data_IF_971524346445
#
_entry.id   IF_971524346445
#
_cell.length_a   1.000
_cell.length_b   1.000
_cell.length_c   1.000
_cell.angle_alpha   90.00
_cell.angle_beta   90.00
_cell.angle_gamma   90.00
#
_symmetry.space_group_name_H-M   'P 1'
#
loop_
_entity.id
_entity.type
_entity.pdbx_description
1 polymer ?
#
# COMPACT_ATOMS: atom_id res chain seq x y z
N UNK A 1 9.30 -7.46 -3.46
CA UNK A 1 10.00 -6.46 -4.20
C UNK A 1 11.34 -6.21 -4.25
N UNK A 2 11.86 -7.25 -3.50
CA UNK A 2 13.71 -7.49 -4.12
C UNK A 2 13.31 -8.57 -5.66
N UNK A 3 12.37 -9.30 -5.25
CA UNK A 3 12.11 -10.07 -6.64
C UNK A 3 12.15 -9.59 -8.05
N UNK A 4 11.05 -8.45 -8.13
CA UNK A 4 11.26 -7.73 -9.02
C UNK A 4 12.90 -6.90 -9.91
N UNK A 5 13.37 -7.25 -8.81
CA UNK A 5 14.76 -6.11 -9.07
C UNK A 5 15.55 -7.27 -9.94
N UNK A 6 15.95 -8.70 -9.08
CA UNK A 6 16.80 -9.43 -9.43
C UNK A 6 15.86 -10.60 -10.78
N UNK A 7 14.83 -10.68 -10.93
CA UNK A 7 13.84 -11.74 -12.05
C UNK A 7 13.06 -10.26 -12.91
N UNK A 8 13.55 -10.41 -14.20
CA UNK A 8 13.06 -10.10 -15.25
C UNK A 8 11.77 -10.65 -16.24
N UNK A 9 10.60 -10.19 -16.18
CA UNK A 9 9.14 -9.99 -16.68
C UNK A 9 8.74 -11.05 -15.08
N UNK A 10 8.67 -10.68 -13.99
CA UNK A 10 8.22 -10.88 -12.70
C UNK A 10 7.21 -10.13 -12.44
N UNK A 11 6.41 -10.13 -11.94
CA UNK A 11 4.98 -8.98 -11.14
C UNK A 11 4.17 -9.56 -10.29
N UNK A 12 3.72 -8.92 -9.79
CA UNK A 12 2.59 -9.52 -8.59
C UNK A 12 1.45 -8.56 -8.33
N UNK A 13 0.35 -8.87 -8.28
CA UNK A 13 -1.07 -8.34 -7.95
C UNK A 13 -1.26 -8.43 -6.07
N UNK A 14 -0.99 -7.73 -5.95
CA UNK A 14 -1.68 -7.17 -3.84
C UNK A 14 -3.18 -7.31 -3.98
N UNK A 15 -3.67 -8.19 -2.85
CA UNK A 15 -4.64 -8.36 -2.74
C UNK A 15 -5.35 -8.32 -1.01
N UNK A 16 -4.33 -7.58 -0.35
CA UNK A 16 -5.03 -7.38 0.91
C UNK A 16 -6.32 -6.72 1.34
N UNK A 17 -6.40 -5.70 0.19
CA UNK A 17 -7.69 -4.77 0.48
C UNK A 17 -8.65 -5.96 0.04
N UNK A 18 -8.82 -7.03 -0.34
CA UNK A 18 -9.80 -8.09 -0.51
C UNK A 18 -10.20 -9.10 0.56
N UNK A 19 -9.73 -8.96 1.74
CA UNK A 19 -9.79 -9.47 2.68
C UNK A 19 -12.15 -9.55 2.39
N UNK A 20 -11.95 -10.80 3.17
CA UNK A 20 -13.89 -11.34 2.75
C UNK A 20 -13.60 -11.41 4.81
N UNK A 21 -14.82 -10.51 5.66
CA UNK A 21 -15.11 -11.44 7.01
C UNK A 21 -15.32 -12.56 7.11
N UNK A 22 -16.41 -13.13 5.97
CA UNK A 22 -16.96 -14.27 6.45
C UNK A 22 -15.62 -15.69 5.89
N UNK A 23 -14.77 -15.48 4.90
CA UNK A 23 -13.80 -16.57 4.48
C UNK A 23 -12.25 -15.93 4.36
N UNK A 24 -11.93 -14.63 5.53
CA UNK A 24 -10.73 -14.38 6.03
C UNK A 24 -10.10 -14.17 4.61
N UNK A 25 -8.53 -15.23 4.27
CA UNK A 25 -7.30 -14.86 3.44
C UNK A 25 -7.82 -15.48 1.98
N UNK A 26 -9.03 -15.81 2.00
CA UNK A 26 -9.44 -16.38 0.43
C UNK A 26 -10.97 -15.67 0.31
N UNK A 27 -10.76 -14.50 0.38
CA UNK A 27 -11.77 -13.89 -0.73
C UNK A 27 -12.36 -14.62 -1.77
N UNK A 28 -13.78 -14.28 -1.74
CA UNK A 28 -14.55 -14.78 -3.12
C UNK A 28 -14.72 -13.99 -3.83
N UNK A 29 -14.00 -12.39 -4.20
CA UNK A 29 -14.19 -11.27 -4.95
C UNK A 29 -12.68 -12.03 -5.61
N UNK A 30 -12.60 -12.70 -6.57
CA UNK A 30 -11.29 -13.18 -7.27
C UNK A 30 -11.06 -11.92 -8.44
N UNK A 31 -12.13 -10.82 -8.89
CA UNK A 31 -11.75 -10.18 -10.16
C UNK A 31 -10.93 -9.28 -9.62
N UNK A 32 -11.25 -8.58 -8.52
CA UNK A 32 -9.92 -7.72 -8.40
C UNK A 32 -8.34 -8.16 -8.01
N UNK A 33 -7.80 -9.03 -8.02
CA UNK A 33 -6.57 -9.44 -7.71
C UNK A 33 -6.18 -9.97 -9.43
N UNK A 34 -7.11 -10.20 -10.40
CA UNK A 34 -7.21 -11.04 -11.44
C UNK A 34 -6.71 -9.95 -12.59
N UNK A 35 -7.83 -9.15 -12.16
CA UNK A 35 -7.84 -7.77 -12.87
C UNK A 35 -6.12 -7.28 -12.49
N UNK A 36 -5.53 -6.75 -11.68
CA UNK A 36 -3.86 -6.61 -11.04
C UNK A 36 -2.82 -6.62 -11.61
N UNK A 37 -3.07 -8.63 -11.52
CA UNK A 37 -2.30 -9.45 -12.48
C UNK A 37 -2.72 -9.29 -14.16
N UNK A 38 -3.50 -9.16 -14.65
CA UNK A 38 -3.75 -8.94 -16.13
C UNK A 38 -3.15 -7.62 -16.52
N UNK A 39 -3.93 -6.33 -15.69
CA UNK A 39 -2.67 -5.15 -16.02
C UNK A 39 -1.20 -5.11 -16.30
N UNK A 40 -0.63 -6.11 -15.21
CA UNK A 40 0.36 -5.65 -15.07
C UNK A 40 1.18 -7.07 -15.88
N UNK A 41 0.72 -7.80 -16.40
CA UNK A 41 1.07 -9.03 -17.37
C UNK A 41 0.87 -8.42 -19.08
N UNK A 42 -0.02 -7.53 -19.17
CA UNK A 42 0.05 -6.56 -20.14
C UNK A 42 1.35 -5.76 -20.54
N UNK A 43 1.19 -5.52 -19.15
CA UNK A 43 2.93 -4.07 -19.45
C UNK A 43 3.87 -5.46 -19.51
N UNK A 44 4.33 -6.12 -18.74
CA UNK A 44 5.45 -6.73 -18.42
C UNK A 44 6.06 -7.23 -20.18
N UNK A 45 4.83 -8.49 -19.76
CA UNK A 45 4.92 -9.51 -21.12
C UNK A 45 4.60 -8.88 -22.47
N UNK A 46 3.77 -8.44 -22.61
CA UNK A 46 3.02 -7.43 -23.91
C UNK A 46 3.72 -6.16 -24.46
N UNK A 47 4.07 -5.49 -23.47
CA UNK A 47 5.11 -4.13 -23.61
C UNK A 47 3.89 -2.86 -23.72
N UNK A 48 2.32 -2.52 -23.03
CA UNK A 48 2.08 -2.48 -22.66
C UNK A 48 1.37 -1.32 -22.15
N UNK A 49 2.66 -0.21 -22.01
CA UNK A 49 3.12 1.17 -20.91
C UNK A 49 2.08 1.77 -20.34
N UNK A 50 1.03 1.96 -21.38
CA UNK A 50 -0.50 2.10 -20.81
C UNK A 50 -1.08 1.32 -19.67
N UNK A 51 -1.08 0.16 -19.55
CA UNK A 51 -1.26 -0.40 -18.10
C UNK A 51 -0.34 -0.60 -16.98
N UNK A 52 -0.67 -0.17 -16.13
CA UNK A 52 0.18 0.05 -14.67
C UNK A 52 0.73 -1.16 -14.24
N UNK A 53 1.58 -0.94 -13.80
CA UNK A 53 2.36 -3.12 -13.15
C UNK A 53 2.11 -2.88 -11.99
N UNK A 54 1.81 -1.91 -10.78
CA UNK A 54 1.56 -1.67 -9.50
C UNK A 54 0.78 -0.45 -8.85
N UNK A 55 0.61 -0.32 -7.74
CA UNK A 55 -0.33 1.10 -7.68
C UNK A 55 1.02 1.96 -7.18
N UNK A 56 0.91 2.90 -6.41
CA UNK A 56 1.83 4.04 -5.97
C UNK A 56 2.67 3.57 -4.95
N UNK A 57 4.00 3.59 -5.11
CA UNK A 57 5.09 3.75 -4.07
C UNK A 57 5.79 5.38 -3.49
N UNK A 58 5.58 4.81 -2.19
CA UNK A 58 6.38 6.19 -1.76
C UNK A 58 7.12 6.18 -1.95
N UNK A 59 7.99 7.29 -2.09
CA UNK A 59 9.03 7.67 -2.60
C UNK A 59 9.75 8.76 -2.20
N UNK A 60 9.26 9.59 -1.00
CA UNK A 60 9.78 10.26 0.39
C UNK A 60 8.63 10.55 1.73
N UNK A 61 9.34 10.71 2.60
CA UNK A 61 8.61 10.54 3.73
C UNK A 61 9.48 12.12 4.46
N UNK A 62 8.80 12.85 4.58
CA UNK A 62 9.41 13.70 5.27
C UNK A 62 8.71 14.07 6.67
N UNK A 63 9.40 14.43 7.81
CA UNK A 63 8.60 15.04 9.33
C UNK A 63 9.24 16.49 9.50
N UNK A 64 8.16 16.67 10.01
CA UNK A 64 8.23 18.36 10.43
C UNK A 64 7.37 18.41 12.32
N UNK A 65 8.60 18.86 12.84
CA UNK A 65 7.93 18.91 14.26
C UNK A 65 7.27 19.87 14.25
N UNK A 66 5.63 20.24 14.47
CA UNK A 66 5.23 21.54 14.79
C UNK A 66 4.61 21.90 16.42
N UNK A 67 4.05 22.73 16.48
CA UNK A 67 4.20 23.77 18.50
C UNK A 67 3.14 22.64 18.57
N UNK A 68 2.22 21.86 18.36
CA UNK A 68 0.97 21.23 18.64
C UNK A 68 1.08 19.57 18.09
N UNK A 69 1.78 19.01 17.23
CA UNK A 69 2.29 17.70 17.02
C UNK A 69 2.87 17.35 15.84
N UNK A 70 3.37 16.65 15.27
CA UNK A 70 3.83 16.40 13.94
C UNK A 70 3.58 16.26 13.01
N UNK A 71 4.12 16.91 11.66
CA UNK A 71 3.44 16.73 10.36
C UNK A 71 4.20 15.53 9.61
N UNK A 72 3.90 14.78 8.74
CA UNK A 72 4.29 13.84 7.87
C UNK A 72 3.99 13.74 7.00
N UNK A 73 4.76 13.88 5.33
CA UNK A 73 4.20 14.16 4.30
C UNK A 73 4.97 12.79 3.46
N UNK A 74 3.71 12.37 3.03
CA UNK A 74 4.06 10.81 1.78
C UNK A 74 4.53 11.29 0.83
N UNK A 75 5.42 11.34 -0.10
CA UNK A 75 5.25 11.85 -1.43
C UNK A 75 5.23 10.38 -2.20
N UNK A 76 4.43 10.27 -2.90
CA UNK A 76 4.32 9.48 -4.01
C UNK A 76 4.82 9.28 -5.26
N UNK A 77 5.26 8.09 -6.24
CA UNK A 77 5.87 8.17 -7.76
C UNK A 77 4.46 8.31 -8.31
N UNK A 78 3.17 8.51 -8.13
CA UNK A 78 2.25 8.29 -9.06
C UNK A 78 1.11 9.37 -8.17
N UNK A 79 0.00 10.18 -9.24
CA UNK A 79 -1.24 10.15 -8.55
C UNK A 79 -1.89 9.64 -7.94
N UNK A 80 -3.00 9.58 -7.27
CA UNK A 80 -4.00 8.81 -6.97
C UNK A 80 -4.89 9.30 -6.32
N UNK A 81 -6.35 8.77 -6.58
CA UNK A 81 -7.52 9.57 -5.48
C UNK A 81 -7.19 8.29 -4.12
N UNK A 82 -7.04 9.57 -3.07
CA UNK A 82 -7.46 8.86 -1.77
C UNK A 82 -8.61 8.96 -1.53
N UNK A 83 -9.65 7.70 -1.12
CA UNK A 83 -10.96 7.54 -0.66
C UNK A 83 -10.81 6.87 0.41
N UNK A 84 -10.46 7.19 1.85
CA UNK A 84 -10.54 6.02 2.80
C UNK A 84 -11.58 5.85 3.45
N UNK A 85 -11.99 5.03 4.01
CA UNK A 85 -13.38 4.54 4.99
C UNK A 85 -13.18 5.14 5.75
N UNK A 86 -13.76 5.28 6.89
CA UNK A 86 -13.93 5.62 8.39
C UNK A 86 -12.80 4.63 9.31
N UNK A 87 -12.47 3.58 8.58
CA UNK A 87 -11.97 2.22 9.54
C UNK A 87 -10.29 2.33 8.52
N UNK A 88 -10.52 3.50 7.28
CA UNK A 88 -9.21 3.04 6.41
C UNK A 88 -7.89 4.41 6.55
N UNK A 89 -6.94 4.42 6.43
CA UNK A 89 -6.04 5.57 6.49
C UNK A 89 -4.54 5.13 7.28
N UNK A 90 -3.45 6.27 7.48
CA UNK A 90 -2.39 6.11 8.04
C UNK A 90 -2.21 5.46 9.16
N UNK A 91 -1.73 4.54 9.88
CA UNK A 91 -1.28 4.37 11.30
C UNK A 91 0.27 4.43 11.62
N UNK A 92 0.04 4.84 12.55
CA UNK A 92 1.31 5.74 13.22
C UNK A 92 1.95 4.47 14.14
N UNK A 93 2.76 3.83 14.68
CA UNK A 93 3.03 3.30 15.60
C UNK A 93 4.13 3.38 16.67
N UNK A 94 3.33 4.00 18.07
CA UNK A 94 3.71 5.00 18.74
C UNK A 94 5.40 4.00 19.93
N UNK A 95 5.74 3.45 19.65
CA UNK A 95 6.80 2.63 20.46
C UNK A 95 7.71 3.14 20.29
N UNK A 96 9.25 3.13 21.32
CA UNK A 96 10.52 3.34 21.41
C UNK A 96 11.51 2.33 20.90
N UNK A 97 10.58 0.95 20.92
CA UNK A 97 11.36 0.05 19.80
C UNK A 97 10.26 -0.42 18.64
N UNK A 98 11.28 -0.12 17.23
CA UNK A 98 10.54 -0.06 15.95
C UNK A 98 10.36 -2.01 15.90
N UNK A 99 11.36 -2.67 16.03
CA UNK A 99 11.04 -4.20 16.28
C UNK A 99 9.88 -4.65 16.83
N UNK A 100 8.91 -3.98 17.67
CA UNK A 100 8.12 -4.31 18.50
C UNK A 100 6.54 -3.74 17.72
N UNK A 101 6.75 -2.75 16.94
CA UNK A 101 5.41 -2.35 16.37
C UNK A 101 5.49 -3.70 15.20
N UNK A 102 4.11 -4.16 15.53
CA UNK A 102 4.21 -5.54 14.61
C UNK A 102 2.41 -5.50 14.99
N UNK A 103 1.81 -6.14 14.02
CA UNK A 103 0.14 -5.76 14.25
C UNK A 103 -0.86 -6.76 15.46
N UNK A 104 0.36 -7.06 16.17
CA UNK A 104 -0.50 -7.81 17.52
C UNK A 104 0.38 -6.70 18.69
N UNK A 105 1.75 -6.38 18.97
CA UNK A 105 2.22 -6.24 19.99
C UNK A 105 2.02 -4.50 19.75
N UNK A 106 2.03 -3.76 18.61
CA UNK A 106 2.07 -2.62 18.71
C UNK A 106 1.30 -1.32 18.99
N UNK A 107 0.96 -0.37 19.68
CA UNK A 107 0.30 0.69 19.41
C UNK A 107 0.22 1.28 18.55
N UNK A 108 -0.92 1.43 17.50
CA UNK A 108 -0.95 1.53 16.51
C UNK A 108 -2.16 2.86 16.45
N UNK A 109 -1.76 3.89 16.22
CA UNK A 109 -2.86 5.25 16.19
C UNK A 109 -3.05 5.67 14.71
N UNK A 110 -4.42 5.31 14.30
CA UNK A 110 -4.78 6.48 13.30
C UNK A 110 -4.77 7.96 13.02
N UNK A 111 -4.05 8.75 12.15
CA UNK A 111 -3.55 9.54 11.83
C UNK A 111 -4.68 10.42 11.14
N UNK A 112 -4.63 11.32 11.72
CA UNK A 112 -5.89 12.31 10.69
C UNK A 112 -5.28 12.83 8.92
N UNK A 113 -5.50 12.87 8.00
CA UNK A 113 -5.28 12.95 6.71
C UNK A 113 -5.38 14.56 6.01
N UNK A 114 -4.24 14.98 5.97
CA UNK A 114 -4.95 16.78 5.05
C UNK A 114 -4.41 16.54 3.90
N UNK A 115 -5.29 17.21 2.72
CA UNK A 115 -5.28 16.85 0.98
C UNK A 115 -4.31 18.52 0.70
#
# INVERSE_FOLDING_TARGET
>A
MIIEIILQNVFMGVSLDTYDAETGIHPRNKQTPSKRLATAGLNVAYGKSEYPTNGPYPVSIDMTVLDDGIQIDVTYDQTFEWNPTESEGFYICTLLDTRMCNSQAGRWELVSTYE
#
